data_IF_890447900169
#
_entry.id   IF_890447900169
#
_cell.length_a   1.000
_cell.length_b   1.000
_cell.length_c   1.000
_cell.angle_alpha   90.00
_cell.angle_beta   90.00
_cell.angle_gamma   90.00
#
_symmetry.space_group_name_H-M   'P 1'
#
loop_
_entity.id
_entity.type
_entity.pdbx_description
1 polymer ?
#
# COMPACT_ATOMS: atom_id res chain seq x y z
N UNK A 1 -21.94 12.05 10.12
CA UNK A 1 -20.64 11.59 9.46
C UNK A 1 -21.20 10.22 9.01
N UNK A 2 -21.57 9.90 7.47
CA UNK A 2 -21.44 8.82 7.18
C UNK A 2 -19.87 7.95 7.28
N UNK A 3 -20.57 7.11 7.73
CA UNK A 3 -18.74 5.86 8.15
C UNK A 3 -18.90 5.03 6.70
N UNK A 4 -17.89 5.14 6.43
CA UNK A 4 -17.51 4.28 4.73
C UNK A 4 -18.74 3.17 5.45
N UNK A 5 -18.92 2.04 5.78
CA UNK A 5 -19.71 0.69 5.91
C UNK A 5 -21.18 1.50 6.55
N UNK A 6 -21.45 2.56 6.05
CA UNK A 6 -22.97 2.78 6.01
C UNK A 6 -23.11 3.44 4.38
N UNK A 7 -22.37 3.87 3.72
CA UNK A 7 -21.84 3.69 2.29
C UNK A 7 -22.52 2.75 1.49
N UNK A 8 -23.04 3.04 0.25
CA UNK A 8 -23.55 2.12 -0.61
C UNK A 8 -22.34 1.51 -1.28
N UNK A 9 -21.04 1.84 -1.04
CA UNK A 9 -19.91 1.60 -1.63
C UNK A 9 -19.01 0.63 -0.62
N UNK A 10 -19.38 0.40 0.52
CA UNK A 10 -19.02 -0.48 1.35
C UNK A 10 -18.50 -1.83 1.07
N UNK A 11 -19.37 -2.48 -0.26
CA UNK A 11 -18.73 -3.92 -0.53
C UNK A 11 -17.87 -3.60 -1.22
N UNK A 12 -17.63 -2.48 -2.14
CA UNK A 12 -16.70 -2.20 -2.98
C UNK A 12 -15.29 -1.75 -2.65
N UNK A 13 -15.49 -1.57 -1.02
CA UNK A 13 -14.29 -0.84 -0.70
C UNK A 13 -13.33 -2.06 -0.10
N UNK A 14 -14.55 -3.26 1.00
CA UNK A 14 -14.13 -4.52 1.41
C UNK A 14 -13.50 -5.41 0.09
N UNK A 15 -14.43 -5.35 -0.86
CA UNK A 15 -13.60 -6.18 -1.82
C UNK A 15 -12.11 -5.60 -2.65
N UNK A 16 -12.08 -4.23 -2.51
CA UNK A 16 -10.79 -3.27 -3.05
C UNK A 16 -9.65 -4.02 -2.14
N UNK A 17 -9.95 -3.81 -0.49
CA UNK A 17 -8.97 -4.39 0.26
C UNK A 17 -8.79 -5.28 0.46
N UNK A 18 -9.80 -6.75 0.38
CA UNK A 18 -9.14 -7.69 -0.05
C UNK A 18 -8.42 -8.16 -0.96
N UNK A 19 -9.04 -8.42 -1.99
CA UNK A 19 -8.19 -8.29 -3.54
C UNK A 19 -6.84 -7.48 -3.30
N UNK A 20 -6.25 -6.44 -2.96
CA UNK A 20 -5.42 -5.73 -2.45
C UNK A 20 -4.08 -6.31 -1.53
N UNK A 21 -5.02 -6.96 -0.37
CA UNK A 21 -4.54 -7.90 0.45
C UNK A 21 -3.85 -9.16 -0.04
N UNK A 22 -4.74 -9.91 -0.50
CA UNK A 22 -4.23 -11.12 -1.65
C UNK A 22 -3.71 -10.80 -2.38
N UNK A 23 -3.61 -9.83 -3.23
CA UNK A 23 -2.20 -9.55 -4.26
C UNK A 23 -0.93 -9.55 -3.47
N UNK A 24 -0.84 -8.27 -2.58
CA UNK A 24 0.43 -8.28 -1.77
C UNK A 24 0.91 -9.69 -1.14
N UNK A 25 -0.44 -10.56 -0.45
CA UNK A 25 0.13 -11.27 0.72
C UNK A 25 0.73 -12.87 -0.58
N UNK A 26 -0.10 -13.14 -1.95
CA UNK A 26 0.50 -13.75 -2.61
C UNK A 26 1.87 -13.51 -3.33
N UNK A 27 2.10 -12.10 -3.44
CA UNK A 27 3.58 -11.93 -4.00
C UNK A 27 4.32 -12.17 -3.05
N UNK A 28 4.19 -11.67 -1.52
CA UNK A 28 5.32 -12.22 -0.43
C UNK A 28 5.46 -13.19 -0.22
N UNK A 29 4.21 -14.37 -0.17
CA UNK A 29 4.53 -15.66 0.36
C UNK A 29 5.08 -16.07 -0.58
N UNK A 30 5.13 -15.92 -1.80
CA UNK A 30 5.76 -17.12 -3.08
C UNK A 30 7.64 -17.22 -2.96
N UNK A 31 7.78 -15.46 -2.11
CA UNK A 31 9.47 -15.75 -1.96
C UNK A 31 9.28 -15.91 -0.24
N UNK A 32 8.30 -16.08 0.78
CA UNK A 32 8.93 -16.19 1.48
C UNK A 32 8.64 -17.88 2.20
N UNK A 33 7.95 -18.30 1.52
CA UNK A 33 7.93 -19.95 1.33
C UNK A 33 8.23 -20.08 0.71
N UNK A 34 8.60 -20.24 -1.01
CA UNK A 34 9.25 -20.84 -2.18
C UNK A 34 10.57 -20.23 -2.37
N UNK A 35 11.19 -19.34 -1.76
CA UNK A 35 12.35 -18.48 -2.10
C UNK A 35 11.94 -18.05 -3.61
N UNK A 36 10.80 -18.02 -4.26
CA UNK A 36 10.31 -18.12 -6.00
C UNK A 36 11.04 -16.58 -6.34
N UNK A 37 12.11 -16.32 -6.81
CA UNK A 37 11.96 -14.88 -7.26
C UNK A 37 11.70 -15.12 -9.42
N UNK A 38 10.73 -14.12 -9.60
CA UNK A 38 10.08 -14.12 -10.72
C UNK A 38 11.32 -13.84 -11.79
N UNK A 39 12.12 -14.40 -13.07
CA UNK A 39 12.42 -14.09 -14.12
C UNK A 39 12.39 -12.69 -14.53
N UNK A 40 13.02 -11.70 -14.33
CA UNK A 40 12.94 -10.48 -14.50
C UNK A 40 13.88 -9.94 -16.23
N UNK A 41 14.63 -11.20 -16.41
CA UNK A 41 15.44 -10.90 -17.70
C UNK A 41 15.20 -10.26 -18.87
N UNK A 42 13.22 -10.50 -19.31
CA UNK A 42 12.60 -9.68 -19.93
C UNK A 42 12.18 -8.65 -19.71
N UNK A 43 12.00 -8.02 -18.54
CA UNK A 43 11.59 -6.73 -17.99
C UNK A 43 12.94 -5.36 -18.43
N UNK A 44 13.92 -5.95 -19.92
CA UNK A 44 15.04 -4.91 -19.76
C UNK A 44 15.06 -4.25 -18.63
N UNK A 45 15.18 -2.66 -18.58
CA UNK A 45 16.14 -1.53 -17.51
C UNK A 45 15.62 -2.02 -16.42
N UNK A 46 14.01 -2.73 -16.00
CA UNK A 46 13.74 -3.07 -15.06
C UNK A 46 13.94 -4.53 -13.99
N UNK A 47 14.27 -5.26 -14.95
CA UNK A 47 15.11 -6.54 -14.63
C UNK A 47 16.54 -6.34 -13.88
N UNK A 48 17.04 -5.25 -14.61
CA UNK A 48 18.51 -4.91 -14.09
C UNK A 48 18.53 -4.06 -12.65
N UNK A 49 17.62 -3.56 -12.20
CA UNK A 49 17.15 -2.33 -10.95
C UNK A 49 16.73 -3.88 -10.19
N UNK A 50 15.52 -4.43 -10.79
CA UNK A 50 15.42 -5.54 -9.63
C UNK A 50 16.58 -6.47 -9.19
N UNK A 51 17.06 -6.81 -9.82
CA UNK A 51 18.20 -7.86 -10.30
C UNK A 51 19.07 -7.54 -8.92
N UNK A 52 20.14 -5.89 -8.89
CA UNK A 52 20.61 -5.00 -7.91
C UNK A 52 19.82 -4.50 -6.63
N UNK A 53 18.43 -4.99 -6.56
CA UNK A 53 17.96 -4.54 -5.37
C UNK A 53 18.23 -5.68 -4.51
N UNK A 54 17.72 -6.69 -5.23
CA UNK A 54 17.42 -7.82 -4.95
C UNK A 54 19.39 -8.81 -4.06
N UNK A 55 20.27 -8.31 -4.82
CA UNK A 55 21.90 -8.87 -4.48
C UNK A 55 22.17 -7.83 -3.13
N UNK A 56 21.61 -6.78 -2.76
CA UNK A 56 21.69 -5.76 -1.44
C UNK A 56 20.51 -6.12 -0.57
N UNK A 57 19.30 -7.18 -0.92
CA UNK A 57 18.60 -7.56 0.06
C UNK A 57 17.36 -6.69 0.25
N UNK A 58 17.70 -5.83 -0.43
CA UNK A 58 15.86 -4.77 -0.26
C UNK A 58 15.07 -5.86 -1.37
N UNK A 59 15.06 -6.04 -1.79
CA UNK A 59 14.01 -6.71 -2.69
C UNK A 59 13.16 -7.98 -1.87
N UNK A 60 14.12 -8.43 -1.08
CA UNK A 60 13.67 -9.41 0.12
C UNK A 60 12.94 -8.85 1.37
N UNK A 61 13.90 -7.88 1.72
CA UNK A 61 12.64 -6.96 2.82
C UNK A 61 11.69 -6.71 2.40
N UNK A 62 11.68 -6.26 0.89
CA UNK A 62 10.00 -5.47 0.30
C UNK A 62 9.28 -6.78 0.04
N UNK A 63 9.73 -8.04 -0.03
CA UNK A 63 8.32 -9.16 -0.36
C UNK A 63 8.09 -9.87 1.54
N UNK A 64 9.01 -9.80 2.56
CA UNK A 64 8.40 -9.55 3.83
C UNK A 64 7.75 -8.97 4.34
N UNK A 65 7.90 -7.55 3.89
CA UNK A 65 7.29 -6.65 4.40
C UNK A 65 5.71 -6.72 3.51
N UNK A 66 6.07 -6.82 2.23
CA UNK A 66 4.21 -7.33 1.51
C UNK A 66 3.62 -8.29 2.27
N UNK A 67 4.47 -9.10 2.77
CA UNK A 67 3.58 -10.38 3.41
C UNK A 67 3.20 -10.04 4.67
N UNK A 68 3.82 -9.04 5.61
CA UNK A 68 3.27 -8.25 6.40
C UNK A 68 1.90 -7.48 6.32
N UNK A 69 2.32 -6.48 5.63
CA UNK A 69 1.31 -5.28 4.92
C UNK A 69 0.04 -6.39 4.61
N UNK A 70 -0.09 -6.86 3.66
CA UNK A 70 -1.11 -8.03 3.20
C UNK A 70 -2.36 -8.86 3.77
N UNK A 71 -1.33 -9.45 5.60
CA UNK A 71 -1.71 -9.85 6.29
C UNK A 71 -2.54 -8.85 7.67
N UNK A 72 -1.78 -7.85 7.78
CA UNK A 72 -2.63 -6.69 8.45
C UNK A 72 -3.88 -5.99 7.76
N UNK A 73 -3.86 -5.94 6.18
CA UNK A 73 -5.24 -5.76 5.27
C UNK A 73 -6.11 -6.50 5.07
N UNK A 74 -5.66 -8.25 5.27
CA UNK A 74 -6.64 -9.13 5.42
C UNK A 74 -7.42 -9.53 6.74
N UNK A 75 -6.75 -9.00 7.66
CA UNK A 75 -7.26 -9.23 9.25
C UNK A 75 -7.64 -7.59 10.06
N UNK A 76 -8.28 -6.78 8.97
CA UNK A 76 -8.35 -5.25 9.15
C UNK A 76 -7.69 -5.05 10.13
N UNK A 77 -6.06 -5.19 10.26
CA UNK A 77 -5.82 -4.10 11.57
C UNK A 77 -4.57 -3.60 10.81
N UNK A 78 -4.74 -2.08 11.75
CA UNK A 78 -4.10 -1.23 11.46
C UNK A 78 -4.03 -0.67 9.77
N UNK A 79 -5.22 -1.36 9.01
CA UNK A 79 -5.37 -1.13 7.91
C UNK A 79 -4.82 0.51 7.17
N UNK A 80 -5.32 1.93 8.19
CA UNK A 80 -4.73 3.10 7.40
C UNK A 80 -2.82 3.25 7.00
N UNK A 81 -2.32 2.52 8.21
CA UNK A 81 -0.93 2.61 8.36
C UNK A 81 -0.05 1.71 7.75
N UNK A 82 -0.89 0.44 7.19
CA UNK A 82 -0.72 -0.74 6.08
C UNK A 82 -0.62 0.28 4.24
N UNK A 83 -1.75 0.68 4.56
CA UNK A 83 -2.57 1.11 3.09
C UNK A 83 -0.73 2.68 2.75
N UNK A 84 -0.98 3.57 3.77
CA UNK A 84 0.54 3.98 3.59
C UNK A 84 2.07 3.81 3.43
N UNK A 85 2.36 2.55 4.33
CA UNK A 85 3.18 2.06 3.94
C UNK A 85 3.45 1.19 2.49
N UNK A 86 2.30 0.45 2.38
CA UNK A 86 2.35 0.04 0.79
C UNK A 86 1.90 1.02 -0.24
N UNK A 87 1.64 2.28 -0.37
CA UNK A 87 1.73 3.36 -1.07
C UNK A 87 2.92 3.45 -1.67
N UNK A 88 4.66 3.36 -1.16
CA UNK A 88 5.60 3.49 -1.13
C UNK A 88 6.46 2.37 -1.87
N UNK A 89 6.06 1.03 -1.76
CA UNK A 89 5.73 -0.07 -2.67
C UNK A 89 5.02 0.60 -4.35
N UNK A 90 3.63 0.98 -4.48
CA UNK A 90 3.06 1.00 -5.39
C UNK A 90 3.71 2.14 -5.96
N UNK A 91 3.95 2.93 -5.41
CA UNK A 91 4.58 4.55 -6.27
C UNK A 91 5.90 3.31 -7.23
N UNK A 92 6.76 2.93 -6.67
CA UNK A 92 8.00 2.09 -7.51
C UNK A 92 7.42 1.46 -7.87
N UNK A 93 6.18 0.60 -8.09
CA UNK A 93 5.91 -0.47 -8.47
C UNK A 93 5.10 0.50 -10.20
N UNK A 94 4.67 1.79 -9.74
CA UNK A 94 3.34 2.41 -10.77
C UNK A 94 4.90 2.63 -11.54
N UNK A 95 6.00 3.65 -11.10
CA UNK A 95 6.56 4.35 -11.66
C UNK A 95 7.66 3.32 -12.58
N UNK A 96 8.07 2.01 -12.37
CA UNK A 96 9.14 1.31 -13.23
C UNK A 96 7.36 0.65 -14.50
N UNK A 97 6.86 0.81 -13.94
CA UNK A 97 5.58 -0.29 -15.03
C UNK A 97 5.34 0.82 -15.82
N UNK A 98 4.96 1.73 -15.42
CA UNK A 98 4.12 3.03 -16.75
C UNK A 98 5.46 3.83 -17.27
N UNK A 99 6.46 3.71 -16.34
CA UNK A 99 7.42 4.81 -17.14
C UNK A 99 8.72 4.09 -17.78
N UNK A 100 9.42 2.91 -17.42
CA UNK A 100 10.46 2.29 -17.61
C UNK A 100 10.68 1.39 -18.43
N UNK A 101 9.79 0.22 -18.78
CA UNK A 101 8.91 -0.57 -19.28
C UNK A 101 7.26 -0.94 -19.05
N UNK A 102 7.14 -0.15 -19.93
CA UNK A 102 5.37 -0.41 -20.15
C UNK A 102 4.89 -1.46 -21.26
N UNK A 103 5.52 -2.78 -21.07
CA UNK A 103 5.18 -4.23 -21.23
C UNK A 103 3.35 -4.11 -20.89
N UNK A 104 2.46 -4.64 -21.66
CA UNK A 104 1.12 -4.93 -21.99
C UNK A 104 0.99 -5.60 -20.02
N UNK A 105 1.80 -6.09 -19.81
CA UNK A 105 1.24 -7.07 -18.54
C UNK A 105 2.09 -5.78 -17.24
N UNK A 106 3.07 -5.21 -17.72
CA UNK A 106 3.44 -4.22 -16.87
C UNK A 106 2.52 -2.92 -16.60
N UNK A 107 2.12 -2.34 -17.62
CA UNK A 107 0.78 -1.18 -17.74
C UNK A 107 -0.21 -1.82 -16.80
N UNK A 108 -0.71 -2.89 -17.36
CA UNK A 108 -1.80 -3.03 -16.32
C UNK A 108 -1.35 -3.42 -14.84
N UNK A 109 -0.78 -3.83 -14.47
CA UNK A 109 -0.23 -4.23 -13.15
C UNK A 109 0.09 -2.36 -12.57
N UNK A 110 0.87 -1.90 -13.06
CA UNK A 110 1.38 -0.46 -12.54
C UNK A 110 -0.39 0.15 -12.53
N UNK A 111 -1.18 0.26 -13.39
CA UNK A 111 -2.38 0.64 -13.60
C UNK A 111 -3.63 0.14 -11.93
N UNK A 112 -3.07 -1.10 -11.74
CA UNK A 112 -4.07 -1.94 -11.10
C UNK A 112 -2.82 -0.99 -9.29
N UNK A 113 -2.23 -1.30 -9.30
CA UNK A 113 -1.39 -1.19 -8.07
C UNK A 113 -1.77 0.92 -7.84
N UNK A 114 -1.64 1.66 -8.88
CA UNK A 114 -2.53 3.29 -8.61
C UNK A 114 -3.68 3.29 -8.15
N UNK A 115 -4.24 2.61 -8.75
CA UNK A 115 -6.17 2.48 -9.06
C UNK A 115 -6.39 1.87 -7.12
N UNK A 116 -5.99 1.13 -7.27
CA UNK A 116 -6.27 0.48 -5.49
C UNK A 116 -5.96 0.73 -4.59
N UNK A 117 -4.17 1.34 -4.62
CA UNK A 117 -3.56 1.95 -3.78
C UNK A 117 -4.72 3.16 -3.03
N UNK A 118 -4.54 3.91 -4.71
CA UNK A 118 -4.96 5.36 -4.29
C UNK A 118 -6.51 5.57 -3.86
N UNK A 119 -7.52 4.43 -4.65
CA UNK A 119 -8.87 4.42 -4.00
C UNK A 119 -9.12 3.64 -2.73
N UNK A 120 -7.92 2.85 -2.15
CA UNK A 120 -8.54 2.41 -0.83
C UNK A 120 -7.77 3.51 0.45
N UNK A 121 -6.46 4.07 -0.54
CA UNK A 121 -6.31 5.46 0.52
C UNK A 121 -7.44 6.89 0.26
N UNK A 122 -8.08 6.96 -0.16
CA UNK A 122 -9.20 8.05 -0.51
C UNK A 122 -10.41 7.27 0.28
N UNK A 123 -10.95 6.06 0.69
CA UNK A 123 -11.61 5.61 0.73
C UNK A 123 -11.29 5.36 2.72
N UNK A 124 -10.26 5.27 3.01
CA UNK A 124 -9.90 5.34 4.02
C UNK A 124 -9.44 6.99 5.00
N UNK A 125 -9.83 7.84 4.04
CA UNK A 125 -9.11 8.95 3.70
C UNK A 125 -9.62 10.17 4.77
N UNK A 126 -10.52 9.81 5.95
CA UNK A 126 -10.77 10.31 6.91
C UNK A 126 -9.84 10.56 7.63
N UNK A 127 -9.02 8.94 7.98
CA UNK A 127 -8.16 8.68 9.07
C UNK A 127 -7.08 9.73 8.71
N UNK A 128 -6.75 9.81 7.30
CA UNK A 128 -5.47 10.95 6.86
C UNK A 128 -5.66 12.71 6.97
N UNK A 129 -6.88 12.60 7.19
CA UNK A 129 -7.32 14.37 7.26
C UNK A 129 -6.40 15.32 7.92
N UNK A 130 -5.39 14.97 9.11
CA UNK A 130 -4.31 15.38 9.85
C UNK A 130 -2.88 15.56 8.81
N UNK A 131 -2.65 14.87 8.04
CA UNK A 131 -1.49 14.96 7.25
C UNK A 131 -2.04 15.71 5.85
N UNK A 132 -2.92 16.28 5.71
CA UNK A 132 -2.71 16.94 4.65
C UNK A 132 -3.16 19.17 5.61
N UNK A 133 -2.59 19.12 6.93
CA UNK A 133 -2.35 20.32 6.94
C UNK A 133 -0.92 20.49 6.66
N UNK A 134 -1.72 22.26 6.42
CA UNK A 134 -0.08 22.64 5.42
C UNK A 134 0.70 23.11 6.66
N UNK A 135 0.42 23.46 7.74
CA UNK A 135 1.33 23.97 9.16
C UNK A 135 0.52 23.41 10.50
N UNK A 136 1.63 21.61 10.38
CA UNK A 136 1.51 21.07 11.49
C UNK A 136 2.77 21.48 12.76
N UNK A 137 2.00 21.79 13.81
CA UNK A 137 2.86 21.97 14.90
C UNK A 137 3.78 20.76 15.43
N UNK A 138 5.31 20.33 15.89
CA UNK A 138 5.57 19.52 16.27
C UNK A 138 4.66 18.86 17.93
N UNK A 139 4.21 17.85 17.91
CA UNK A 139 3.27 16.83 18.38
C UNK A 139 3.54 15.59 18.86
N UNK A 140 3.80 15.21 19.98
CA UNK A 140 4.51 14.10 20.68
C UNK A 140 3.18 12.70 20.09
N UNK A 141 4.03 11.45 19.43
CA UNK A 141 3.09 10.77 19.56
C UNK A 141 2.00 9.68 20.29
N UNK A 142 2.90 9.80 21.96
CA UNK A 142 1.98 9.34 22.62
C UNK A 142 0.88 10.20 23.48
N UNK A 143 0.93 11.69 22.86
CA UNK A 143 -0.09 12.83 23.28
C UNK A 143 -0.94 12.62 22.33
N UNK A 144 -0.82 12.43 21.11
CA UNK A 144 -1.81 11.93 20.57
C UNK A 144 -2.64 10.93 20.50
N UNK A 145 -2.29 9.66 20.88
CA UNK A 145 -2.98 8.53 21.32
C UNK A 145 -4.18 8.61 22.79
N UNK A 146 -3.34 9.29 23.54
CA UNK A 146 -4.46 9.78 24.93
C UNK A 146 -5.91 10.91 24.56
N UNK A 147 -5.52 11.45 23.15
CA UNK A 147 -7.34 11.86 22.79
C UNK A 147 -7.33 10.76 21.86
N UNK A 148 -8.17 10.36 22.84
CA UNK A 148 -9.54 8.98 22.27
C UNK A 148 -10.59 9.69 21.01
N UNK A 149 -10.53 9.27 20.11
CA UNK A 149 -10.98 9.38 18.68
C UNK A 149 -11.01 10.58 18.32
N UNK A 150 -10.81 10.92 16.67
CA UNK A 150 -10.70 11.76 16.14
C UNK A 150 -12.20 12.27 16.33
N UNK A 151 -12.84 13.21 17.26
CA UNK A 151 -13.65 13.47 17.11
C UNK A 151 -13.25 14.98 16.26
N UNK A 152 -14.24 14.98 14.61
CA UNK A 152 -13.97 15.69 13.67
C UNK A 152 -14.78 16.63 14.11
N UNK A 153 -14.43 18.10 14.57
CA UNK A 153 -15.02 18.64 15.27
C UNK A 153 -14.47 19.58 16.32
N UNK A 154 -13.64 18.94 17.22
CA UNK A 154 -13.13 19.86 18.35
C UNK A 154 -12.27 21.29 18.09
N UNK A 155 -13.22 22.13 17.88
CA UNK A 155 -12.90 23.70 18.02
C UNK A 155 -11.35 23.64 18.49
N UNK A 156 -10.36 24.46 17.08
CA UNK A 156 -8.85 24.79 17.54
C UNK A 156 -8.79 26.14 18.21
#
# INVERSE_FOLDING_TARGET
>A
MNMAHESPWKYLVMWARLYFAFHYLESGLYYVVFRYVPDFSHAGKVGAYIGAMADVGFYQMVKYLETILGTLLLLDIAVPLALIVMAGISVTIVFLNLFVSPDPRELFTGLQELLLNGTLLLAYGGYYANFFRIKAKPFWFWDGMKREGFEPGSKW
#
